data_IF_332003909156
#
_entry.id   IF_332003909156
#
_cell.length_a   1.000
_cell.length_b   1.000
_cell.length_c   1.000
_cell.angle_alpha   90.00
_cell.angle_beta   90.00
_cell.angle_gamma   90.00
#
_symmetry.space_group_name_H-M   'P 1'
#
loop_
_entity.id
_entity.type
_entity.pdbx_description
1 polymer ?
#
# COMPACT_ATOMS: atom_id res chain seq x y z
N UNK A 1 3.68 -10.82 8.01
CA UNK A 1 2.49 -11.49 7.52
C UNK A 1 1.30 -11.89 8.83
N UNK A 2 0.20 -11.18 8.03
CA UNK A 2 -1.28 -11.56 9.05
C UNK A 2 -2.03 -11.93 8.00
N UNK A 3 -3.20 -12.27 8.17
CA UNK A 3 -4.69 -12.61 7.38
C UNK A 3 -5.32 -11.14 7.11
N UNK A 4 -5.77 -11.32 5.59
CA UNK A 4 -6.55 -10.34 5.01
C UNK A 4 -7.08 -9.63 5.97
N UNK A 5 -8.09 -8.50 5.81
CA UNK A 5 -8.60 -7.82 6.75
C UNK A 5 -8.13 -7.38 8.63
N UNK A 6 -6.70 -7.80 8.52
CA UNK A 6 -6.52 -7.75 9.89
C UNK A 6 -6.17 -6.31 10.56
N UNK A 7 -6.35 -5.27 10.21
CA UNK A 7 -6.30 -4.00 10.31
C UNK A 7 -4.49 -3.77 10.30
N UNK A 8 -3.99 -4.53 9.19
CA UNK A 8 -2.24 -4.18 9.26
C UNK A 8 -2.00 -3.48 8.20
N UNK A 9 -2.31 -2.78 7.52
CA UNK A 9 -2.02 -1.66 6.77
C UNK A 9 -2.47 -0.32 7.48
N UNK A 10 -3.80 -0.05 8.30
CA UNK A 10 -4.09 1.01 9.27
C UNK A 10 -2.79 0.89 10.30
N UNK A 11 -2.65 -0.20 11.06
CA UNK A 11 -1.10 -0.29 11.71
C UNK A 11 -0.06 0.33 11.44
N UNK A 12 0.22 -0.24 10.14
CA UNK A 12 1.43 0.43 9.47
C UNK A 12 1.70 1.60 8.89
N UNK A 13 0.08 2.36 8.45
CA UNK A 13 0.14 3.46 8.05
C UNK A 13 0.18 4.72 9.61
N UNK A 14 -0.41 4.25 10.88
CA UNK A 14 -0.18 5.03 12.33
C UNK A 14 1.31 4.61 12.79
N UNK A 15 1.72 3.85 12.08
CA UNK A 15 3.14 3.69 12.70
C UNK A 15 4.07 4.75 12.09
N UNK A 16 4.22 4.63 10.65
CA UNK A 16 5.01 5.71 9.53
C UNK A 16 4.27 6.99 10.14
N UNK A 17 3.54 7.68 11.09
CA UNK A 17 3.39 9.12 11.62
C UNK A 17 4.20 9.35 12.52
N UNK A 18 4.51 8.19 13.71
CA UNK A 18 5.49 8.07 14.74
C UNK A 18 7.01 7.51 14.96
N UNK A 19 7.25 7.29 13.68
CA UNK A 19 8.41 6.44 13.43
C UNK A 19 9.02 7.04 11.95
N UNK A 20 10.44 7.07 11.83
CA UNK A 20 10.73 7.33 10.36
C UNK A 20 10.76 5.94 9.38
N UNK A 21 9.81 5.45 9.46
CA UNK A 21 9.62 4.21 8.90
C UNK A 21 9.12 4.31 6.86
N UNK A 22 9.51 3.92 6.58
CA UNK A 22 8.84 3.26 4.91
C UNK A 22 8.32 2.27 5.01
N UNK A 23 6.79 2.13 4.03
CA UNK A 23 5.84 0.90 3.49
C UNK A 23 6.68 0.43 2.47
N UNK A 24 6.54 -0.55 1.63
CA UNK A 24 6.87 -1.62 1.17
C UNK A 24 5.60 -2.37 0.42
N UNK A 25 5.34 -2.45 -0.48
CA UNK A 25 4.09 -3.34 -1.00
C UNK A 25 4.67 -4.93 -1.10
N UNK A 26 4.22 -5.78 -0.80
CA UNK A 26 4.86 -7.02 -1.05
C UNK A 26 3.48 -7.71 -1.75
N UNK A 27 2.66 -6.86 -2.39
CA UNK A 27 1.80 -7.59 -2.84
C UNK A 27 1.51 -7.78 -4.56
N UNK A 28 1.36 -8.15 -5.11
CA UNK A 28 2.53 -8.69 -6.68
C UNK A 28 0.75 -8.08 -7.39
N UNK A 29 -0.22 -8.06 -7.08
CA UNK A 29 -1.48 -7.22 -7.58
C UNK A 29 -1.28 -5.83 -7.50
N UNK A 30 -0.63 -5.48 -6.94
CA UNK A 30 -0.65 -3.61 -6.08
C UNK A 30 0.48 -3.25 -7.42
N UNK A 31 1.23 -4.05 -8.21
CA UNK A 31 2.47 -3.58 -9.06
C UNK A 31 1.77 -2.72 -10.40
N UNK A 32 0.79 -2.88 -10.72
CA UNK A 32 0.11 -2.66 -12.09
C UNK A 32 -0.84 -1.59 -11.64
N UNK A 33 -0.63 -0.58 -12.70
CA UNK A 33 -0.99 0.33 -13.04
C UNK A 33 -2.58 0.77 -13.43
N UNK A 34 -3.72 1.41 -12.94
CA UNK A 34 -4.88 1.53 -13.65
C UNK A 34 -5.39 0.47 -13.40
N UNK A 35 -5.36 -0.48 -12.26
CA UNK A 35 -5.98 -1.45 -11.54
C UNK A 35 -6.65 -1.32 -9.72
N UNK A 36 -6.50 -0.31 -9.79
CA UNK A 36 -6.69 0.28 -8.06
C UNK A 36 -8.05 -0.26 -7.30
N UNK A 37 -9.31 -0.96 -8.22
CA UNK A 37 -10.24 -1.08 -6.89
C UNK A 37 -9.93 -2.40 -6.99
N UNK A 38 -10.05 -3.01 -8.05
CA UNK A 38 -9.91 -5.04 -8.19
C UNK A 38 -8.74 -5.25 -7.18
N UNK A 39 -7.96 -4.22 -6.92
CA UNK A 39 -6.38 -4.54 -6.39
C UNK A 39 -6.60 -4.16 -4.78
N UNK A 40 -7.12 -3.69 -4.24
CA UNK A 40 -7.50 -2.72 -2.82
C UNK A 40 -6.12 -1.93 -2.90
N UNK A 41 -6.02 -0.86 -3.85
CA UNK A 41 -4.88 -0.19 -3.48
C UNK A 41 -5.50 0.85 -2.45
N UNK A 42 -4.60 1.55 -2.04
CA UNK A 42 -4.56 2.77 -0.91
C UNK A 42 -4.93 3.74 -1.85
N UNK A 43 -6.20 4.71 -1.56
CA UNK A 43 -5.93 5.84 -2.29
C UNK A 43 -5.01 6.84 -1.96
N UNK A 44 -5.33 7.92 -2.78
CA UNK A 44 -4.32 9.38 -2.64
C UNK A 44 -3.99 9.56 -1.54
N UNK A 45 -5.17 9.93 -0.85
CA UNK A 45 -4.77 10.62 0.60
C UNK A 45 -3.93 9.26 1.40
N UNK A 46 -4.88 8.37 1.42
CA UNK A 46 -3.55 6.80 2.67
C UNK A 46 -2.28 7.11 1.81
N UNK A 47 -1.60 7.47 0.62
CA UNK A 47 -0.40 7.08 0.24
C UNK A 47 0.25 9.02 0.44
N UNK A 48 -0.44 9.56 0.73
CA UNK A 48 0.00 10.82 1.05
C UNK A 48 0.70 10.81 2.36
N UNK A 49 -0.38 10.76 3.51
CA UNK A 49 -0.09 10.32 4.68
C UNK A 49 0.89 9.21 4.82
N UNK A 50 0.83 7.71 4.08
CA UNK A 50 2.33 6.88 4.37
C UNK A 50 2.74 6.38 2.86
N UNK A 51 3.88 7.13 2.31
CA UNK A 51 3.84 6.71 1.23
C UNK A 51 4.70 5.09 1.06
N UNK A 52 3.53 4.70 0.20
CA UNK A 52 4.07 2.70 -0.26
C UNK A 52 4.79 2.77 -1.45
N UNK A 53 5.96 2.51 -1.30
CA UNK A 53 6.57 1.55 -2.04
C UNK A 53 6.55 0.60 -3.15
N UNK A 54 6.65 0.29 -4.31
CA UNK A 54 6.51 -0.76 -4.58
C UNK A 54 4.53 -1.31 -5.58
N UNK A 55 4.00 -0.03 -5.32
CA UNK A 55 3.11 0.00 -6.05
C UNK A 55 2.75 0.99 -7.68
N UNK A 56 2.45 0.40 -8.44
CA UNK A 56 2.74 1.42 -9.35
C UNK A 56 3.49 1.32 -10.16
N UNK A 57 4.58 0.58 -10.57
CA UNK A 57 5.91 -0.18 -10.66
C UNK A 57 6.03 -0.57 -12.46
N UNK A 58 4.72 -0.80 -12.84
CA UNK A 58 4.33 -1.71 -13.85
C UNK A 58 3.81 -1.38 -14.91
N UNK A 59 3.05 -1.28 -15.92
CA UNK A 59 2.17 -1.06 -16.63
C UNK A 59 1.06 -2.84 -17.39
N UNK A 60 -0.17 -2.75 -16.95
CA UNK A 60 -0.47 -4.15 -17.05
C UNK A 60 -0.45 -4.52 -18.63
N UNK A 61 0.38 -5.82 -18.68
CA UNK A 61 0.74 -6.13 -20.10
C UNK A 61 1.18 -7.72 -19.88
#
# INVERSE_FOLDING_TARGET
MGPTASGKTQLAMDLTQRLPLRIISVDSAMVYRGMDIGTGKPDEEALRRAPHRLIDIRDPG
#
